data_IF_349614071872
#
_entry.id   IF_349614071872
#
_cell.length_a   1.000
_cell.length_b   1.000
_cell.length_c   1.000
_cell.angle_alpha   90.00
_cell.angle_beta   90.00
_cell.angle_gamma   90.00
#
_symmetry.space_group_name_H-M   'P 1'
#
loop_
_entity.id
_entity.type
_entity.pdbx_description
1 polymer ?
#
# COMPACT_ATOMS: atom_id res chain seq x y z
N UNK A 1 -40.35 6.13 30.10
CA UNK A 1 -39.41 4.93 29.01
C UNK A 1 -39.80 5.50 27.58
N UNK A 2 -40.74 5.76 27.19
CA UNK A 2 -41.13 5.85 25.67
C UNK A 2 -40.36 6.82 25.59
N UNK A 3 -40.84 8.13 25.92
CA UNK A 3 -39.89 9.67 25.60
C UNK A 3 -38.83 9.58 25.52
N UNK A 4 -38.11 9.06 26.71
CA UNK A 4 -36.68 8.98 26.44
C UNK A 4 -35.98 8.06 25.33
N UNK A 5 -36.18 6.70 24.73
CA UNK A 5 -36.33 6.06 23.63
C UNK A 5 -36.44 7.20 22.55
N UNK A 6 -37.43 7.62 22.12
CA UNK A 6 -37.34 8.48 21.08
C UNK A 6 -36.44 10.03 20.92
N UNK A 7 -36.24 10.17 22.05
CA UNK A 7 -34.92 11.18 22.12
C UNK A 7 -33.52 10.31 21.79
N UNK A 8 -33.17 8.85 22.49
CA UNK A 8 -32.05 8.55 21.79
C UNK A 8 -31.93 8.55 20.34
N UNK A 9 -33.30 7.81 19.84
CA UNK A 9 -33.11 7.75 18.35
C UNK A 9 -33.06 9.02 17.42
N UNK A 10 -33.37 9.90 17.60
CA UNK A 10 -33.28 11.58 16.97
C UNK A 10 -32.39 11.59 17.60
N UNK A 11 -31.50 11.15 18.69
CA UNK A 11 -29.88 11.82 18.72
C UNK A 11 -29.21 11.22 17.66
N UNK A 12 -29.17 9.60 17.79
CA UNK A 12 -28.39 9.32 16.82
C UNK A 12 -28.80 9.11 15.24
N UNK A 13 -30.14 9.58 14.64
CA UNK A 13 -30.19 9.97 13.82
C UNK A 13 -29.44 11.14 13.31
N UNK A 14 -29.32 12.61 13.63
CA UNK A 14 -28.91 13.60 13.99
C UNK A 14 -27.45 13.61 13.93
N UNK A 15 -26.77 12.52 14.49
CA UNK A 15 -25.93 12.18 14.52
C UNK A 15 -24.88 11.77 13.09
N UNK A 16 -25.49 10.35 12.93
CA UNK A 16 -25.91 9.92 11.36
C UNK A 16 -25.36 11.12 10.54
N UNK A 17 -26.34 11.45 10.38
CA UNK A 17 -26.81 12.75 9.40
C UNK A 17 -25.72 13.85 9.09
N UNK A 18 -25.36 13.60 10.19
CA UNK A 18 -24.11 15.15 10.19
C UNK A 18 -22.93 13.91 9.79
N UNK A 19 -22.70 13.37 10.51
CA UNK A 19 -21.15 12.34 10.22
C UNK A 19 -21.67 12.18 8.56
N UNK A 20 -23.03 11.84 7.71
CA UNK A 20 -23.14 11.06 6.58
C UNK A 20 -22.83 12.72 5.71
N UNK A 21 -23.49 14.06 5.82
CA UNK A 21 -23.04 15.36 5.39
C UNK A 21 -22.06 15.86 5.20
N UNK A 22 -20.73 15.70 6.07
CA UNK A 22 -19.76 15.93 6.51
C UNK A 22 -18.73 15.10 5.24
N UNK A 23 -18.97 13.50 4.94
CA UNK A 23 -18.62 12.60 4.49
C UNK A 23 -18.96 13.40 2.93
N UNK A 24 -20.07 13.86 2.26
CA UNK A 24 -20.05 14.45 1.47
C UNK A 24 -19.66 15.44 1.11
N UNK A 25 -19.71 16.74 1.93
CA UNK A 25 -18.62 17.54 1.97
C UNK A 25 -16.84 16.94 1.13
N UNK A 26 -16.22 15.99 2.04
CA UNK A 26 -15.35 15.80 1.67
C UNK A 26 -15.00 15.16 0.59
N UNK A 27 -15.94 14.31 0.26
CA UNK A 27 -15.75 13.57 -1.43
C UNK A 27 -16.09 14.37 -2.06
N UNK A 28 -16.96 15.75 -1.89
CA UNK A 28 -17.17 16.71 -3.13
C UNK A 28 -15.84 17.63 -3.36
N UNK A 29 -15.49 17.96 -1.83
CA UNK A 29 -14.07 18.64 -2.24
C UNK A 29 -13.35 17.93 -2.51
N UNK A 30 -12.64 16.72 -2.54
CA UNK A 30 -11.72 15.53 -2.74
C UNK A 30 -11.95 15.53 -5.08
N UNK A 31 -13.29 15.48 -5.19
CA UNK A 31 -13.87 15.06 -6.63
C UNK A 31 -13.09 16.48 -7.36
N UNK A 32 -14.01 17.86 -6.74
CA UNK A 32 -13.65 19.25 -7.43
C UNK A 32 -12.15 19.00 -7.57
N UNK A 33 -11.89 18.84 -6.46
CA UNK A 33 -9.97 18.72 -6.76
C UNK A 33 -9.04 18.07 -7.37
N UNK A 34 -9.82 16.28 -7.89
CA UNK A 34 -9.57 16.01 -8.72
C UNK A 34 -9.67 16.23 -10.33
N UNK A 35 -10.75 16.98 -10.27
CA UNK A 35 -11.31 17.81 -11.99
C UNK A 35 -10.47 18.63 -12.25
N UNK A 36 -9.54 19.25 -10.89
CA UNK A 36 -8.52 20.70 -11.43
C UNK A 36 -7.11 20.11 -11.88
N UNK A 37 -7.24 18.90 -10.73
CA UNK A 37 -5.20 18.23 -10.86
C UNK A 37 -5.14 16.64 -11.79
N UNK A 38 -6.52 16.40 -12.63
CA UNK A 38 -6.24 14.81 -12.92
C UNK A 38 -5.76 15.04 -14.04
N UNK A 39 -5.18 15.77 -14.89
CA UNK A 39 -4.10 16.27 -15.73
C UNK A 39 -2.56 16.02 -15.58
N UNK A 40 -2.20 16.15 -14.22
CA UNK A 40 -0.78 15.98 -13.49
C UNK A 40 -0.43 14.73 -13.63
N UNK A 41 -1.49 13.70 -13.73
CA UNK A 41 -1.38 12.07 -12.92
C UNK A 41 -1.99 11.36 -14.06
N UNK A 42 -2.10 12.40 -15.39
CA UNK A 42 -2.81 10.91 -16.11
C UNK A 42 -2.06 10.43 -17.70
N UNK A 43 -2.14 9.33 -18.29
CA UNK A 43 -1.13 8.38 -18.60
C UNK A 43 -0.43 9.23 -19.66
N UNK A 44 -0.65 10.37 -20.36
CA UNK A 44 0.37 11.12 -21.31
C UNK A 44 1.22 11.40 -20.61
N UNK A 45 1.56 11.82 -19.32
CA UNK A 45 2.34 12.02 -18.47
C UNK A 45 3.80 10.62 -18.72
N UNK A 46 3.25 9.84 -18.29
CA UNK A 46 4.10 8.42 -18.07
C UNK A 46 4.73 8.62 -19.84
N UNK A 47 4.01 8.12 -20.30
CA UNK A 47 4.07 8.47 -22.04
C UNK A 47 5.14 9.41 -22.68
N UNK A 48 4.73 10.48 -22.21
CA UNK A 48 6.07 11.51 -22.47
C UNK A 48 7.27 11.65 -21.57
N UNK A 49 7.60 11.06 -20.69
CA UNK A 49 8.62 10.21 -20.29
C UNK A 49 9.72 9.16 -20.82
N UNK A 50 11.16 10.01 -21.01
CA UNK A 50 11.74 9.54 -21.51
C UNK A 50 12.94 8.78 -20.53
N UNK A 51 12.95 9.16 -19.47
CA UNK A 51 13.76 8.42 -18.64
C UNK A 51 13.36 7.27 -18.01
N UNK A 52 11.49 7.27 -17.70
CA UNK A 52 11.19 6.09 -17.29
C UNK A 52 11.01 5.47 -18.48
N UNK A 53 10.77 5.55 -19.70
CA UNK A 53 10.79 4.62 -20.87
C UNK A 53 12.05 3.77 -21.28
N UNK A 54 13.11 4.14 -21.02
CA UNK A 54 14.40 4.00 -20.83
C UNK A 54 14.78 2.88 -19.80
N UNK A 55 14.35 3.11 -18.80
CA UNK A 55 14.23 2.64 -17.44
C UNK A 55 13.44 1.02 -17.88
N UNK A 56 12.02 1.40 -18.20
CA UNK A 56 11.55 0.05 -18.18
C UNK A 56 12.20 -0.80 -19.61
N UNK A 57 12.60 -0.23 -20.69
CA UNK A 57 13.26 -0.73 -21.74
C UNK A 57 13.87 -1.75 -20.86
N UNK A 58 15.20 -1.05 -20.06
CA UNK A 58 16.41 -1.81 -19.32
C UNK A 58 15.63 -3.19 -18.52
N UNK A 59 14.62 -2.79 -18.02
CA UNK A 59 13.99 -4.05 -17.24
C UNK A 59 13.51 -5.18 -17.78
N UNK A 60 13.17 -4.88 -19.12
CA UNK A 60 12.81 -5.89 -20.00
C UNK A 60 13.96 -6.77 -20.93
N UNK A 61 14.93 -6.13 -21.40
CA UNK A 61 15.88 -6.67 -21.85
C UNK A 61 16.82 -7.37 -20.99
N UNK A 62 16.92 -6.80 -19.32
CA UNK A 62 17.55 -7.31 -18.50
C UNK A 62 17.38 -8.93 -18.45
N UNK A 63 17.84 -10.07 -19.27
CA UNK A 63 17.51 -11.39 -18.44
C UNK A 63 17.77 -11.87 -16.99
N UNK A 64 17.64 -12.66 -16.30
CA UNK A 64 17.87 -13.10 -15.01
C UNK A 64 19.48 -13.53 -14.61
N UNK A 65 20.12 -14.12 -15.70
CA UNK A 65 21.49 -14.47 -15.57
C UNK A 65 22.52 -13.96 -15.34
N UNK A 66 22.32 -12.45 -15.71
CA UNK A 66 23.28 -11.51 -15.62
C UNK A 66 23.75 -11.07 -13.97
N UNK A 67 22.65 -11.08 -13.10
CA UNK A 67 22.42 -10.39 -11.74
C UNK A 67 21.96 -11.83 -10.54
N UNK A 68 22.74 -12.97 -10.59
CA UNK A 68 22.67 -13.36 -8.91
C UNK A 68 23.69 -14.84 -8.76
N UNK A 69 24.75 -14.81 -8.38
CA UNK A 69 25.63 -15.89 -8.03
C UNK A 69 24.45 -16.93 -7.25
N UNK A 70 24.99 -18.33 -7.97
CA UNK A 70 24.19 -19.65 -7.70
C UNK A 70 22.92 -19.84 -7.02
N UNK A 71 21.78 -18.78 -7.29
CA UNK A 71 20.44 -18.64 -7.46
C UNK A 71 20.11 -18.75 -8.93
N UNK A 72 19.87 -20.42 -9.34
CA UNK A 72 19.19 -20.50 -10.82
C UNK A 72 17.50 -19.95 -10.38
N UNK A 73 17.13 -18.91 -10.56
CA UNK A 73 15.39 -18.57 -10.73
C UNK A 73 15.55 -19.16 -12.23
N UNK A 74 14.31 -19.39 -12.58
CA UNK A 74 14.51 -19.94 -13.80
C UNK A 74 13.43 -19.01 -14.34
N UNK A 75 14.40 -18.33 -15.64
CA UNK A 75 14.03 -17.66 -16.80
C UNK A 75 13.20 -16.77 -17.04
N UNK A 76 12.37 -16.05 -15.82
CA UNK A 76 11.50 -15.12 -15.66
C UNK A 76 12.53 -13.65 -15.29
N UNK A 77 11.73 -12.13 -16.32
CA UNK A 77 12.46 -11.70 -15.97
C UNK A 77 12.29 -10.71 -14.23
N UNK A 78 13.17 -9.91 -14.01
CA UNK A 78 13.22 -9.13 -13.04
C UNK A 78 12.13 -8.15 -12.81
N UNK A 79 11.14 -8.63 -11.92
CA UNK A 79 10.31 -7.48 -11.86
C UNK A 79 10.73 -6.15 -11.20
N UNK A 80 10.68 -5.05 -11.62
CA UNK A 80 10.58 -4.16 -10.55
C UNK A 80 9.92 -3.73 -9.62
N UNK A 81 10.92 -3.09 -8.50
CA UNK A 81 9.53 -2.75 -7.63
C UNK A 81 9.57 -1.26 -7.62
N UNK A 82 8.06 -0.58 -7.80
CA UNK A 82 7.91 0.88 -7.81
C UNK A 82 7.06 1.35 -6.37
N UNK A 83 7.91 1.85 -5.85
CA UNK A 83 7.58 3.03 -5.13
C UNK A 83 7.74 4.60 -4.98
N UNK A 84 6.73 5.18 -4.32
CA UNK A 84 6.53 6.68 -4.46
C UNK A 84 6.55 7.54 -3.28
N UNK A 85 6.79 8.45 -3.34
CA UNK A 85 6.86 8.97 -1.76
C UNK A 85 7.11 10.87 -2.20
N UNK A 86 6.96 11.32 -1.08
CA UNK A 86 7.56 12.90 -1.09
C UNK A 86 8.17 13.27 0.62
N UNK A 87 8.97 14.62 0.63
CA UNK A 87 9.87 14.55 1.54
C UNK A 87 9.29 14.22 3.18
N UNK A 88 7.74 13.84 3.42
CA UNK A 88 7.25 13.59 4.53
C UNK A 88 7.12 12.29 4.50
N UNK A 89 7.41 11.02 3.43
CA UNK A 89 7.80 9.87 3.71
C UNK A 89 9.39 9.63 3.71
N UNK A 90 10.41 10.51 3.32
CA UNK A 90 11.60 10.36 2.90
C UNK A 90 11.80 9.70 4.51
N UNK A 91 11.83 10.21 5.68
CA UNK A 91 12.87 9.44 6.75
C UNK A 91 12.11 8.57 7.19
N UNK A 92 10.83 7.69 6.63
CA UNK A 92 10.62 5.83 6.87
C UNK A 92 11.18 5.75 5.84
N UNK A 93 11.08 6.14 4.43
CA UNK A 93 12.31 5.49 3.28
C UNK A 93 13.57 5.26 3.92
N UNK A 94 14.06 6.07 3.95
CA UNK A 94 15.32 5.82 4.14
C UNK A 94 15.38 5.06 5.07
N UNK A 95 14.56 4.55 6.41
CA UNK A 95 15.06 3.65 7.45
C UNK A 95 14.89 2.15 6.45
N UNK A 96 13.57 2.10 5.96
CA UNK A 96 13.40 1.28 5.03
C UNK A 96 14.64 0.68 4.17
N UNK A 97 15.24 1.82 3.75
CA UNK A 97 16.38 1.53 2.86
C UNK A 97 17.53 0.43 3.28
N UNK A 98 17.71 1.08 4.59
CA UNK A 98 18.67 0.34 5.43
C UNK A 98 17.85 -1.03 6.26
N UNK A 99 16.93 -0.77 6.18
CA UNK A 99 15.91 -2.27 6.73
C UNK A 99 16.51 -3.55 5.57
N UNK A 100 16.31 -3.11 4.68
CA UNK A 100 16.77 -3.89 3.15
C UNK A 100 17.95 -4.35 2.66
N UNK A 101 18.76 -3.48 3.20
CA UNK A 101 20.52 -3.12 2.60
C UNK A 101 20.95 -4.62 2.55
N UNK A 102 20.81 -5.43 3.38
CA UNK A 102 21.55 -6.47 3.21
C UNK A 102 20.64 -7.78 2.74
N UNK A 103 19.35 -7.20 2.03
CA UNK A 103 18.68 -8.58 0.86
C UNK A 103 19.35 -8.29 -0.48
N UNK A 104 19.39 -9.15 -0.72
CA UNK A 104 19.82 -9.36 -2.08
C UNK A 104 18.93 -9.02 -3.56
N UNK A 105 19.35 -8.04 -4.57
CA UNK A 105 18.51 -7.28 -5.68
C UNK A 105 17.38 -6.32 -5.05
N UNK A 106 17.42 -5.95 -3.86
CA UNK A 106 15.95 -5.87 -3.28
C UNK A 106 16.14 -3.59 -4.21
N UNK A 107 17.20 -3.44 -3.70
CA UNK A 107 17.90 -2.03 -4.23
C UNK A 107 17.95 -2.03 -5.92
N UNK A 108 18.08 -3.32 -6.76
CA UNK A 108 18.36 -3.22 -8.03
C UNK A 108 17.36 -3.52 -8.87
N UNK A 109 16.19 -3.55 -7.41
CA UNK A 109 14.61 -3.39 -8.17
C UNK A 109 14.19 -2.27 -8.24
N UNK A 110 14.28 -1.14 -7.29
CA UNK A 110 13.85 -0.04 -6.87
C UNK A 110 13.72 0.86 -7.88
N UNK A 111 12.23 1.25 -8.61
CA UNK A 111 11.81 2.34 -9.17
C UNK A 111 11.36 3.76 -7.86
N UNK A 112 12.25 4.31 -7.65
CA UNK A 112 11.17 5.48 -6.79
C UNK A 112 10.85 6.84 -7.85
N UNK A 113 9.60 6.92 -7.68
CA UNK A 113 8.81 8.43 -8.17
C UNK A 113 8.88 8.94 -6.88
N UNK A 114 9.78 10.12 -7.33
CA UNK A 114 10.18 11.01 -6.22
C UNK A 114 9.34 12.36 -6.51
N UNK A 115 8.46 12.90 -5.74
CA UNK A 115 7.59 14.28 -5.88
C UNK A 115 7.81 15.72 -5.60
N UNK A 116 9.04 15.53 -5.24
CA UNK A 116 9.92 16.65 -4.81
C UNK A 116 11.00 16.56 -4.73
N UNK A 117 12.22 17.87 -5.37
CA UNK A 117 13.19 17.94 -5.55
C UNK A 117 14.25 17.77 -3.82
N UNK A 118 14.02 17.98 -2.85
CA UNK A 118 14.70 17.72 -1.27
C UNK A 118 14.52 15.95 -1.11
N UNK A 119 13.47 15.61 -1.46
CA UNK A 119 13.13 14.05 -1.67
C UNK A 119 14.75 13.11 -2.74
N UNK A 120 14.64 13.73 -4.35
CA UNK A 120 15.56 13.71 -5.51
C UNK A 120 16.90 13.49 -4.82
N UNK A 121 17.24 14.92 -4.07
CA UNK A 121 18.36 15.53 -3.45
C UNK A 121 18.71 14.39 -2.73
N UNK A 122 18.41 14.01 -1.52
CA UNK A 122 18.73 13.29 -0.22
C UNK A 122 18.54 11.82 -0.74
N UNK A 123 17.62 11.28 -1.82
CA UNK A 123 18.05 9.79 -2.21
C UNK A 123 19.00 9.47 -3.50
N UNK A 124 19.63 10.22 -4.31
CA UNK A 124 20.64 10.36 -5.01
C UNK A 124 21.88 10.89 -4.32
N UNK A 125 22.15 11.60 -3.17
CA UNK A 125 23.16 11.85 -2.13
C UNK A 125 23.73 10.46 -1.73
N UNK A 126 22.51 9.90 -1.04
CA UNK A 126 22.51 8.94 -0.08
C UNK A 126 23.18 7.48 -0.98
N UNK A 127 22.23 7.02 -1.52
CA UNK A 127 21.84 5.91 -2.67
C UNK A 127 21.60 5.81 -4.30
N UNK A 128 23.12 6.30 -4.76
CA UNK A 128 23.08 7.07 -5.92
C UNK A 128 23.10 5.73 -6.42
N UNK A 129 22.77 4.50 -6.32
CA UNK A 129 22.83 3.59 -7.48
C UNK A 129 20.87 2.95 -7.38
N UNK A 130 20.03 3.94 -6.85
CA UNK A 130 18.76 3.53 -6.77
C UNK A 130 18.62 4.40 -8.35
N UNK A 131 17.49 4.02 -8.94
CA UNK A 131 16.49 4.55 -9.94
C UNK A 131 15.33 5.57 -9.29
N UNK A 132 15.76 6.70 -9.24
CA UNK A 132 14.91 7.58 -8.82
C UNK A 132 14.53 9.02 -9.84
N UNK A 133 13.63 8.65 -9.96
CA UNK A 133 12.87 9.79 -11.25
C UNK A 133 12.04 10.93 -10.42
N UNK A 134 12.53 11.85 -10.96
CA UNK A 134 12.13 13.20 -10.47
C UNK A 134 10.64 14.02 -11.13
N UNK A 135 9.39 13.41 -10.19
CA UNK A 135 8.53 13.33 -11.01
C UNK A 135 7.50 14.33 -9.90
N UNK A 136 7.87 15.72 -10.13
CA UNK A 136 7.18 17.00 -9.54
C UNK A 136 5.63 17.21 -9.82
N UNK A 137 4.78 16.72 -8.48
CA UNK A 137 3.59 17.37 -8.96
C UNK A 137 3.45 17.90 -7.49
N UNK A 138 3.09 19.23 -7.68
CA UNK A 138 3.11 20.37 -6.69
C UNK A 138 1.71 19.68 -5.76
N UNK A 139 0.60 19.63 -5.57
CA UNK A 139 -0.43 18.81 -4.92
C UNK A 139 -0.03 17.84 -3.93
N UNK A 140 1.22 16.96 -4.46
CA UNK A 140 1.82 16.20 -3.92
C UNK A 140 2.83 16.05 -3.40
N UNK A 141 3.52 17.08 -2.94
CA UNK A 141 4.39 17.49 -2.73
C UNK A 141 4.82 17.62 -1.14
N UNK A 142 3.67 18.12 -0.05
CA UNK A 142 2.91 18.38 1.02
C UNK A 142 2.34 17.17 1.62
N UNK A 143 2.37 17.49 2.97
CA UNK A 143 1.64 16.52 3.33
C UNK A 143 0.27 16.20 3.04
N UNK A 144 -0.25 15.06 3.13
CA UNK A 144 -1.82 14.67 2.68
C UNK A 144 -2.33 13.82 3.80
N UNK A 145 -3.27 13.46 3.61
CA UNK A 145 -3.90 12.23 4.37
C UNK A 145 -5.47 11.54 3.88
N UNK A 146 -5.79 10.57 4.43
CA UNK A 146 -7.33 10.56 4.24
C UNK A 146 -8.11 11.34 4.42
N UNK A 147 -8.66 11.24 3.61
CA UNK A 147 -10.38 12.60 3.82
C UNK A 147 -9.47 13.53 2.71
N UNK A 148 -8.07 13.98 1.94
CA UNK A 148 -7.78 15.24 1.08
C UNK A 148 -8.14 14.80 -0.19
N UNK A 149 -8.28 15.96 -0.90
CA UNK A 149 -7.70 15.60 -2.55
C UNK A 149 -6.49 15.05 -2.89
N UNK A 150 -5.99 15.87 -2.55
CA UNK A 150 -4.68 15.34 -2.75
C UNK A 150 -3.80 13.56 -2.16
N UNK A 151 -4.49 13.61 -1.75
CA UNK A 151 -4.59 11.85 -1.16
C UNK A 151 -5.49 10.97 -2.22
N UNK A 152 -6.34 11.46 -2.54
CA UNK A 152 -7.14 10.71 -3.85
C UNK A 152 -6.71 10.86 -5.29
N UNK A 153 -5.74 12.20 -5.16
CA UNK A 153 -4.82 12.00 -6.55
C UNK A 153 -3.73 11.20 -6.41
N UNK A 154 -3.12 10.96 -5.40
CA UNK A 154 -2.15 9.82 -5.35
C UNK A 154 -2.48 8.94 -5.93
N UNK A 155 -4.13 8.12 -5.19
CA UNK A 155 -4.44 7.41 -5.71
C UNK A 155 -4.98 6.84 -7.09
N UNK A 156 -5.23 7.96 -7.77
CA UNK A 156 -5.82 8.40 -8.93
C UNK A 156 -3.92 7.96 -9.88
N UNK A 157 -2.90 8.49 -9.56
CA UNK A 157 -1.29 8.30 -9.96
C UNK A 157 -1.30 6.86 -9.60
N UNK A 158 -1.68 6.21 -8.58
CA UNK A 158 -0.78 5.12 -8.60
C UNK A 158 -1.79 3.69 -9.41
N UNK A 159 -3.17 3.95 -9.67
CA UNK A 159 -4.05 3.34 -10.47
C UNK A 159 -3.29 3.35 -12.11
N UNK A 160 -3.38 4.68 -13.15
CA UNK A 160 -2.86 5.23 -13.79
C UNK A 160 -1.73 4.71 -14.29
N UNK A 161 -0.53 5.07 -13.27
CA UNK A 161 1.07 3.96 -13.29
C UNK A 161 0.84 2.33 -13.38
N UNK A 162 0.01 2.03 -12.60
CA UNK A 162 -0.41 0.48 -12.90
C UNK A 162 -0.89 -0.19 -13.93
N UNK A 163 -1.90 0.68 -14.69
CA UNK A 163 -2.36 0.55 -15.97
C UNK A 163 -1.44 0.65 -16.73
N UNK A 164 -0.42 1.95 -16.66
CA UNK A 164 0.26 2.33 -17.72
C UNK A 164 2.13 1.12 -17.54
N UNK A 165 1.72 0.46 -16.47
CA UNK A 165 3.20 -0.22 -16.58
C UNK A 165 2.32 -2.03 -16.99
N UNK A 166 1.12 -2.39 -16.60
CA UNK A 166 0.82 -3.36 -17.45
C UNK A 166 0.70 -3.29 -18.84
N UNK A 167 0.30 -2.33 -19.43
CA UNK A 167 -0.24 -2.01 -20.81
C UNK A 167 1.63 -2.72 -21.45
N UNK A 168 2.56 -1.89 -20.69
CA UNK A 168 3.50 -2.06 -21.42
C UNK A 168 4.02 -3.69 -21.31
N UNK A 169 3.48 -4.54 -20.74
CA UNK A 169 3.33 -5.87 -20.41
C UNK A 169 4.78 -6.15 -19.38
N UNK A 170 4.71 -5.37 -18.55
CA UNK A 170 5.90 -5.63 -17.70
C UNK A 170 5.33 -6.16 -16.30
N UNK A 171 5.95 -6.73 -15.74
CA UNK A 171 5.53 -7.51 -14.47
C UNK A 171 6.10 -6.58 -13.77
N UNK A 172 5.31 -6.33 -12.32
CA UNK A 172 5.90 -5.09 -11.33
C UNK A 172 5.22 -5.33 -10.11
N UNK A 173 5.90 -4.91 -9.00
CA UNK A 173 5.55 -4.85 -7.86
C UNK A 173 5.37 -3.01 -7.15
N UNK A 174 4.20 -3.31 -6.75
CA UNK A 174 4.08 -1.93 -5.97
C UNK A 174 4.44 -2.15 -4.59
N UNK A 175 5.22 -0.87 -3.86
CA UNK A 175 5.42 -1.36 -2.60
C UNK A 175 5.30 0.17 -1.49
N UNK A 176 5.24 -0.28 -0.62
CA UNK A 176 5.07 0.78 0.44
C UNK A 176 6.62 0.73 1.80
N UNK A 177 6.80 1.95 1.78
CA UNK A 177 8.07 1.65 2.88
C UNK A 177 7.86 1.53 4.11
N UNK A 178 7.00 1.90 4.84
CA UNK A 178 6.14 1.51 6.50
C UNK A 178 5.88 0.56 6.70
N UNK A 179 6.88 -0.94 6.43
CA UNK A 179 6.76 -1.89 6.00
C UNK A 179 8.26 -2.42 6.66
N UNK A 180 8.01 -3.32 7.90
CA UNK A 180 9.66 -3.59 8.06
C UNK A 180 9.83 -5.28 7.59
N UNK A 181 10.79 -5.50 7.19
CA UNK A 181 11.28 -6.74 6.38
C UNK A 181 12.11 -7.22 7.58
N UNK A 182 11.77 -8.25 7.67
CA UNK A 182 12.43 -9.30 8.59
C UNK A 182 12.91 -10.64 7.71
N UNK A 183 12.78 -10.32 6.39
CA UNK A 183 13.12 -10.98 4.64
C UNK A 183 12.70 -10.61 3.95
N UNK A 184 13.51 -11.00 2.72
CA UNK A 184 13.20 -10.54 1.45
C UNK A 184 11.74 -10.88 0.54
N UNK A 185 10.71 -10.17 0.69
CA UNK A 185 9.74 -9.71 0.09
C UNK A 185 9.80 -10.63 -1.39
N UNK A 186 10.60 -10.59 -2.45
CA UNK A 186 10.79 -11.63 -3.70
C UNK A 186 11.30 -12.45 -3.23
N UNK A 187 11.54 -13.35 -2.30
CA UNK A 187 11.99 -14.61 -1.98
C UNK A 187 10.57 -15.30 -1.33
N UNK A 188 9.86 -14.58 -0.49
CA UNK A 188 8.92 -15.13 0.57
C UNK A 188 7.54 -15.22 -0.37
N UNK A 189 7.62 -13.96 -0.81
CA UNK A 189 6.19 -13.80 -1.92
C UNK A 189 6.26 -14.10 -3.27
N UNK A 190 6.98 -15.13 -3.40
CA UNK A 190 7.25 -15.10 -5.20
C UNK A 190 6.24 -15.50 -5.70
N UNK A 191 5.53 -14.88 -6.80
CA UNK A 191 4.37 -14.99 -7.68
C UNK A 191 4.49 -16.38 -8.12
N UNK A 192 6.17 -17.04 -8.44
CA UNK A 192 5.69 -18.29 -8.71
C UNK A 192 5.35 -19.76 -7.47
N UNK A 193 5.62 -18.99 -6.95
CA UNK A 193 5.06 -19.90 -5.25
C UNK A 193 3.97 -20.05 -5.01
N UNK A 194 3.31 -18.44 -5.07
CA UNK A 194 1.65 -17.68 -4.47
C UNK A 194 0.65 -17.74 -5.54
N UNK A 195 1.10 -17.79 -6.84
CA UNK A 195 0.36 -17.48 -8.19
C UNK A 195 -0.26 -18.80 -8.94
N UNK A 196 -0.86 -19.03 -9.11
CA UNK A 196 -1.52 -20.11 -10.33
C UNK A 196 -1.22 -19.75 -11.54
N UNK A 197 -1.22 -21.00 -12.48
CA UNK A 197 -1.06 -20.15 -13.88
C UNK A 197 -2.20 -19.08 -14.02
N UNK A 198 -2.73 -19.20 -14.20
CA UNK A 198 -4.44 -18.44 -14.38
C UNK A 198 -4.34 -16.96 -13.68
N UNK A 199 -3.78 -16.85 -12.68
CA UNK A 199 -3.57 -16.24 -11.79
C UNK A 199 -3.05 -14.86 -12.01
N UNK A 200 -3.37 -13.76 -11.96
CA UNK A 200 -2.92 -12.28 -13.05
C UNK A 200 -2.54 -11.06 -11.37
N UNK A 201 -2.98 -11.22 -10.46
CA UNK A 201 -2.53 -10.44 -9.55
C UNK A 201 -1.94 -10.80 -8.16
N UNK A 202 -1.14 -10.43 -7.32
CA UNK A 202 -1.42 -11.26 -5.98
C UNK A 202 -1.18 -9.75 -4.95
N UNK A 203 -1.94 -9.95 -3.86
CA UNK A 203 -2.26 -8.74 -3.20
C UNK A 203 -2.27 -9.28 -1.85
N UNK A 204 -1.97 -8.24 -0.97
CA UNK A 204 -1.56 -8.26 0.77
C UNK A 204 -3.26 -8.38 0.86
N UNK A 205 -3.12 -9.05 2.27
CA UNK A 205 -4.56 -9.26 2.80
C UNK A 205 -5.37 -8.22 3.96
N UNK A 206 -6.34 -7.56 3.96
CA UNK A 206 -6.29 -7.30 5.36
C UNK A 206 -6.19 -7.80 6.63
N UNK A 207 -6.88 -9.18 6.63
CA UNK A 207 -6.79 -10.20 7.56
C UNK A 207 -5.92 -11.34 7.60
N UNK A 208 -6.30 -12.26 8.45
CA UNK A 208 -6.03 -14.17 8.60
C UNK A 208 -7.00 -14.51 7.83
N UNK A 209 -8.14 -14.50 8.30
CA UNK A 209 -8.89 -15.47 8.45
C UNK A 209 -10.61 -14.47 7.63
N UNK A 210 -11.40 -15.44 7.42
CA UNK A 210 -13.52 -14.40 7.36
C UNK A 210 -12.61 -14.03 6.22
N UNK A 211 -13.75 -12.93 6.41
CA UNK A 211 -13.92 -11.68 5.11
C UNK A 211 -12.90 -11.08 4.78
N UNK A 212 -12.07 -10.58 6.25
CA UNK A 212 -10.68 -9.96 6.09
C UNK A 212 -9.82 -10.43 5.05
N UNK A 213 -9.58 -11.99 5.17
CA UNK A 213 -8.94 -12.72 4.22
C UNK A 213 -8.92 -12.32 3.03
N UNK A 214 -10.34 -12.05 2.96
CA UNK A 214 -10.43 -11.98 1.32
C UNK A 214 -10.98 -10.51 0.74
N UNK A 215 -10.13 -9.62 1.34
CA UNK A 215 -10.13 -8.12 1.60
C UNK A 215 -8.36 -7.98 1.02
N UNK A 216 -8.33 -6.47 0.44
CA UNK A 216 -7.12 -5.74 -0.15
C UNK A 216 -6.36 -4.86 0.41
N UNK A 217 -6.02 -5.29 1.50
CA UNK A 217 -5.19 -3.87 2.77
C UNK A 217 -4.50 -3.01 1.44
N UNK A 218 -3.53 -3.59 0.31
CA UNK A 218 -3.41 -2.67 -0.89
C UNK A 218 -1.88 -2.03 -0.75
N UNK A 219 -1.43 -2.35 0.03
CA UNK A 219 0.03 -1.53 0.36
C UNK A 219 1.49 -2.34 -0.23
N UNK A 220 0.98 -3.55 -0.93
CA UNK A 220 2.09 -4.24 -1.32
C UNK A 220 1.32 -5.24 -2.19
N UNK A 221 1.74 -5.08 -3.43
CA UNK A 221 1.22 -6.36 -4.15
C UNK A 221 2.02 -6.21 -5.96
N UNK A 222 1.90 -7.53 -6.59
CA UNK A 222 2.16 -7.77 -7.96
C UNK A 222 1.61 -7.89 -8.76
N UNK A 223 1.85 -7.15 -9.83
CA UNK A 223 1.07 -7.22 -11.09
C UNK A 223 1.78 -8.06 -12.43
N UNK A 224 1.13 -8.78 -12.93
CA UNK A 224 1.52 -9.41 -14.28
C UNK A 224 1.16 -8.52 -15.55
N UNK A 225 2.02 -8.50 -16.15
CA UNK A 225 1.87 -7.46 -17.40
C UNK A 225 0.68 -8.21 -18.61
N UNK A 226 -0.31 -8.00 -18.51
CA UNK A 226 -1.15 -7.97 -19.43
C UNK A 226 -2.55 -7.03 -19.88
N UNK A 227 -3.44 -7.73 -20.73
CA UNK A 227 -4.38 -6.51 -21.28
C UNK A 227 -5.57 -6.69 -20.20
N UNK A 228 -5.34 -7.83 -19.84
CA UNK A 228 -6.38 -7.96 -18.19
C UNK A 228 -5.93 -7.14 -17.10
N UNK A 229 -4.88 -6.92 -16.73
CA UNK A 229 -4.47 -6.04 -15.52
C UNK A 229 -4.33 -4.78 -16.06
N UNK A 230 -4.46 -4.42 -17.32
CA UNK A 230 -4.19 -3.31 -18.01
C UNK A 230 -5.70 -2.68 -17.83
N UNK A 231 -6.86 -3.41 -17.96
CA UNK A 231 -8.02 -3.25 -18.28
C UNK A 231 -8.27 -2.64 -16.55
N UNK A 232 -8.02 -4.12 -15.69
CA UNK A 232 -8.76 -4.06 -14.32
C UNK A 232 -7.98 -2.26 -14.07
N UNK A 233 -6.83 -2.36 -13.77
CA UNK A 233 -6.62 -0.69 -13.64
C UNK A 233 -6.97 0.28 -13.89
N UNK A 234 -7.07 0.70 -15.13
CA UNK A 234 -7.79 1.42 -15.89
C UNK A 234 -9.62 1.87 -15.25
N UNK A 235 -9.85 0.52 -14.94
CA UNK A 235 -11.01 0.40 -14.11
C UNK A 235 -11.02 1.37 -13.11
N UNK A 236 -10.02 0.85 -12.03
CA UNK A 236 -9.99 1.88 -10.76
C UNK A 236 -9.46 3.16 -10.94
N UNK A 237 -8.78 3.39 -11.92
CA UNK A 237 -8.50 4.79 -12.35
C UNK A 237 -9.93 5.49 -12.94
N UNK A 238 -10.61 5.22 -13.69
CA UNK A 238 -11.78 5.85 -13.90
C UNK A 238 -12.83 5.92 -13.01
N UNK A 239 -13.15 5.03 -12.09
CA UNK A 239 -13.83 5.02 -10.80
C UNK A 239 -13.50 5.70 -9.49
N UNK A 240 -11.86 6.25 -9.97
CA UNK A 240 -11.26 7.08 -9.00
C UNK A 240 -11.60 8.79 -9.22
N UNK A 241 -11.76 8.90 -10.52
CA UNK A 241 -12.25 9.77 -11.25
C UNK A 241 -13.77 10.70 -11.06
N UNK A 242 -14.41 9.98 -10.59
CA UNK A 242 -15.55 10.26 -9.98
C UNK A 242 -16.22 9.61 -8.43
N UNK A 243 -15.75 8.43 -8.08
CA UNK A 243 -15.82 8.13 -6.69
C UNK A 243 -14.69 8.44 -6.09
N UNK A 244 -15.29 9.22 -4.20
CA UNK A 244 -14.17 9.20 -3.90
C UNK A 244 -14.27 7.82 -2.70
N UNK A 245 -13.21 7.07 -3.38
CA UNK A 245 -12.47 5.86 -2.50
C UNK A 245 -10.95 5.06 -2.34
N UNK A 246 -10.70 4.54 -2.00
CA UNK A 246 -9.03 4.23 -1.76
C UNK A 246 -9.03 2.84 -3.14
N UNK A 247 -8.41 3.40 -3.79
CA UNK A 247 -7.82 2.07 -4.79
C UNK A 247 -7.98 0.75 -4.05
N UNK A 248 -7.24 0.17 -3.21
CA UNK A 248 -7.33 -1.38 -2.35
C UNK A 248 -9.07 -1.77 -2.54
N UNK A 249 -9.80 -0.83 -1.94
CA UNK A 249 -11.78 -0.88 -1.75
C UNK A 249 -11.95 -1.40 -3.28
N UNK A 250 -11.29 -0.20 -4.04
CA UNK A 250 -11.96 -0.54 -5.75
C UNK A 250 -11.64 -2.21 -6.01
N UNK A 251 -10.32 -2.21 -5.78
CA UNK A 251 -9.38 -3.47 -6.43
C UNK A 251 -9.97 -4.94 -5.83
N UNK A 252 -10.24 -4.44 -4.54
CA UNK A 252 -10.83 -5.59 -3.46
C UNK A 252 -12.51 -5.30 -4.81
N UNK A 253 -13.26 -4.87 -4.76
CA UNK A 253 -14.34 -4.77 -5.40
C UNK A 253 -14.12 -5.64 -6.85
N UNK A 254 -13.48 -5.04 -7.63
CA UNK A 254 -13.12 -5.34 -9.05
C UNK A 254 -12.63 -6.89 -8.49
N UNK A 255 -11.81 -7.53 -8.09
CA UNK A 255 -11.35 -8.94 -7.97
C UNK A 255 -12.78 -9.69 -7.35
N UNK A 256 -13.23 -9.06 -6.11
CA UNK A 256 -14.47 -10.28 -5.70
C UNK A 256 -15.50 -10.32 -7.15
N UNK A 257 -15.56 -9.67 -7.95
CA UNK A 257 -16.51 -9.59 -8.89
C UNK A 257 -15.97 -10.42 -10.30
N UNK A 258 -14.52 -10.51 -9.90
CA UNK A 258 -13.78 -11.38 -11.18
C UNK A 258 -13.77 -10.43 -12.59
N UNK A 259 -13.57 -9.53 -12.60
CA UNK A 259 -13.52 -8.30 -13.65
C UNK A 259 -12.75 -8.68 -14.47
N UNK A 260 -13.38 -8.78 -15.78
CA UNK A 260 -12.69 -8.95 -16.77
C UNK A 260 -12.06 -10.77 -16.67
N UNK A 261 -12.66 -11.85 -15.91
CA UNK A 261 -12.05 -13.14 -15.78
C UNK A 261 -11.05 -12.91 -15.70
N UNK A 262 -10.37 -11.75 -14.43
CA UNK A 262 -9.43 -11.83 -13.65
C UNK A 262 -9.30 -12.92 -12.64
N UNK A 263 -8.54 -13.30 -12.47
CA UNK A 263 -8.39 -13.80 -10.89
C UNK A 263 -7.12 -13.65 -10.05
N UNK A 264 -7.72 -13.11 -8.73
CA UNK A 264 -7.03 -12.41 -7.68
C UNK A 264 -5.90 -13.65 -6.62
N UNK A 265 -5.13 -13.43 -6.60
CA UNK A 265 -4.27 -14.21 -5.80
C UNK A 265 -3.64 -13.82 -4.22
N UNK A 266 -3.56 -14.40 -3.44
CA UNK A 266 -3.18 -13.53 -2.19
C UNK A 266 -1.84 -13.61 -1.40
N UNK A 267 -1.18 -13.62 -1.03
CA UNK A 267 0.06 -13.59 -0.14
C UNK A 267 -0.59 -14.00 1.11
N UNK A 268 -0.02 -15.25 1.72
CA UNK A 268 -0.57 -15.42 3.15
C UNK A 268 -0.21 -14.34 4.46
N UNK A 269 -0.70 -13.91 5.25
CA UNK A 269 -1.17 -13.50 5.63
C UNK A 269 0.15 -13.15 6.93
N UNK A 270 0.64 -14.52 7.36
CA UNK A 270 1.77 -15.29 7.95
C UNK A 270 2.90 -14.75 7.00
N UNK A 271 3.18 -14.62 6.12
CA UNK A 271 4.24 -13.92 4.94
C UNK A 271 3.95 -12.26 4.86
N UNK A 272 3.11 -11.75 4.89
CA UNK A 272 2.70 -9.84 4.65
C UNK A 272 1.37 -9.94 5.50
N UNK A 273 2.04 -9.20 7.27
CA UNK A 273 0.91 -8.61 8.05
C UNK A 273 1.07 -7.22 7.87
N UNK A 274 -0.29 -6.68 8.03
CA UNK A 274 -0.69 -4.98 8.41
C UNK A 274 -0.89 -4.55 9.72
N UNK A 275 -0.93 -3.49 10.35
CA UNK A 275 -1.23 -3.06 11.67
C UNK A 275 -1.95 -3.92 12.52
N UNK A 276 -3.20 -4.47 11.80
CA UNK A 276 -3.93 -5.56 12.50
C UNK A 276 -3.10 -6.78 13.62
N UNK A 277 -2.05 -7.24 12.68
CA UNK A 277 -1.40 -7.80 13.42
C UNK A 277 -0.94 -7.71 15.04
N UNK A 278 -0.82 -6.66 15.36
CA UNK A 278 -0.79 -6.00 16.52
C UNK A 278 -1.95 -6.01 17.30
N UNK A 279 -3.05 -6.31 16.72
CA UNK A 279 -4.26 -6.63 17.56
C UNK A 279 -4.93 -7.60 17.96
N UNK A 280 -4.51 -8.73 16.60
CA UNK A 280 -5.23 -9.64 16.61
C UNK A 280 -4.10 -11.06 17.13
N UNK A 281 -4.22 -12.37 16.78
CA UNK A 281 -3.92 -13.53 17.06
C UNK A 281 -2.35 -14.03 16.72
N UNK A 282 -1.21 -12.96 17.80
CA UNK A 282 0.10 -13.22 17.37
C UNK A 282 0.66 -14.48 17.44
N UNK A 283 -0.25 -15.80 16.89
CA UNK A 283 0.41 -16.66 16.98
C UNK A 283 1.45 -16.91 16.14
N UNK A 284 1.87 -15.91 14.82
CA UNK A 284 3.31 -16.49 14.23
C UNK A 284 3.66 -14.80 13.81
N UNK A 285 4.88 -14.77 14.05
CA UNK A 285 5.34 -13.42 13.60
C UNK A 285 5.85 -13.35 12.40
N UNK A 286 5.33 -12.61 11.56
CA UNK A 286 5.49 -12.27 9.46
C UNK A 286 6.45 -11.81 9.17
N UNK A 287 6.90 -12.33 8.25
CA UNK A 287 8.25 -11.99 7.19
C UNK A 287 8.49 -10.56 6.66
N UNK A 288 6.94 -9.97 6.93
CA UNK A 288 6.90 -8.51 7.17
C UNK A 288 5.63 -7.68 7.64
N UNK A 289 6.09 -6.93 8.36
CA UNK A 289 5.35 -6.60 9.62
C UNK A 289 4.74 -4.86 8.82
N UNK A 290 4.08 -4.39 8.35
CA UNK A 290 3.36 -2.85 7.79
C UNK A 290 2.57 -2.02 9.03
N UNK A 291 3.34 -1.13 9.08
CA UNK A 291 3.30 0.30 10.23
C UNK A 291 2.07 1.19 9.86
N UNK A 292 0.61 0.53 9.09
CA UNK A 292 -0.04 1.43 8.58
C UNK A 292 -1.67 2.15 9.45
N UNK A 293 -1.32 1.71 10.51
CA UNK A 293 -2.65 1.84 11.38
C UNK A 293 -2.59 3.83 12.12
N UNK A 294 -2.78 4.01 10.46
CA UNK A 294 -3.06 5.72 10.79
C UNK A 294 -2.96 6.60 11.87
N UNK A 295 -1.08 6.63 11.66
CA UNK A 295 -0.63 7.68 12.22
C UNK A 295 -0.04 8.42 10.66
N UNK A 296 0.40 9.38 10.51
CA UNK A 296 1.87 10.14 9.91
C UNK A 296 2.73 9.33 9.63
N UNK A 297 3.43 9.52 8.64
CA UNK A 297 4.75 8.99 8.52
C UNK A 297 6.12 9.26 9.37
N UNK A 298 6.08 10.09 10.35
CA UNK A 298 6.59 10.89 11.41
C UNK A 298 6.24 9.94 12.49
N UNK A 299 4.98 9.49 13.11
CA UNK A 299 4.42 8.68 13.96
C UNK A 299 5.14 7.40 13.60
N UNK A 300 4.80 7.14 12.57
CA UNK A 300 5.21 5.49 12.22
C UNK A 300 6.54 5.38 12.10
N UNK A 301 7.80 6.25 12.16
CA UNK A 301 9.27 6.31 11.85
C UNK A 301 9.10 6.01 13.60
N UNK A 302 8.69 7.09 14.48
CA UNK A 302 9.01 7.22 15.66
C UNK A 302 8.47 5.87 16.13
N UNK A 303 7.45 5.06 16.38
CA UNK A 303 7.28 3.86 16.59
C UNK A 303 7.76 2.81 15.61
N UNK A 304 8.34 2.83 14.81
CA UNK A 304 9.35 1.91 14.45
C UNK A 304 10.47 1.89 15.45
N UNK A 305 10.91 3.09 15.75
CA UNK A 305 11.74 3.64 16.60
C UNK A 305 11.77 2.81 18.23
N UNK A 306 10.70 2.86 18.84
CA UNK A 306 10.50 2.71 20.08
C UNK A 306 10.74 1.28 20.17
N UNK A 307 10.62 0.64 19.28
CA UNK A 307 10.20 -1.17 18.72
C UNK A 307 11.41 -1.54 18.87
N UNK A 308 12.80 -0.20 18.31
CA UNK A 308 13.99 -1.24 17.84
C UNK A 308 14.46 -1.40 16.62
N UNK A 309 13.28 -1.20 15.83
CA UNK A 309 13.16 -0.98 14.23
C UNK A 309 13.59 0.26 13.72
N UNK A 310 14.29 1.05 14.54
CA UNK A 310 15.44 1.91 13.82
C UNK A 310 16.77 1.24 12.86
N UNK A 311 16.71 1.30 11.90
CA UNK A 311 17.99 1.02 11.24
C UNK A 311 18.84 1.93 10.32
N UNK A 312 18.37 3.48 10.53
CA UNK A 312 19.26 4.81 10.45
C UNK A 312 19.16 5.07 11.05
N UNK A 313 20.41 6.05 11.45
CA UNK A 313 21.10 7.65 11.84
C UNK A 313 20.89 8.31 11.19
N UNK A 314 19.90 9.31 12.03
CA UNK A 314 20.36 10.95 10.84
C UNK A 314 21.51 11.42 11.91
N UNK A 315 22.51 11.94 11.03
CA UNK A 315 23.93 12.26 11.96
C UNK A 315 23.09 13.87 11.31
N UNK A 316 23.65 14.74 12.29
CA UNK A 316 23.49 16.59 12.35
C UNK A 316 24.20 17.05 10.97
N UNK A 317 24.20 16.38 10.00
CA UNK A 317 24.89 16.92 9.17
C UNK A 317 23.40 16.65 8.05
N UNK A 318 22.66 16.06 8.74
CA UNK A 318 21.56 15.19 7.51
C UNK A 318 21.74 14.34 6.76
N UNK A 319 22.92 13.49 7.22
CA UNK A 319 23.35 12.35 6.57
C UNK A 319 22.47 10.56 6.86
N UNK A 320 22.37 10.32 6.48
CA UNK A 320 21.84 8.90 6.70
C UNK A 320 22.47 7.71 6.96
N UNK A 321 22.73 7.32 8.21
CA UNK A 321 24.00 6.21 8.28
C UNK A 321 23.36 5.03 8.84
N UNK A 322 23.24 3.90 7.82
CA UNK A 322 22.36 2.76 7.94
C UNK A 322 23.52 1.66 9.14
N UNK A 323 22.44 1.23 10.21
CA UNK A 323 23.00 0.48 11.34
C UNK A 323 23.06 -1.22 10.33
N UNK A 324 24.29 -1.35 10.04
CA UNK A 324 24.70 -2.29 9.44
C UNK A 324 24.82 -3.87 10.21
N UNK A 325 24.78 -3.92 11.71
CA UNK A 325 24.39 -5.10 12.38
C UNK A 325 22.61 -5.09 12.30
N UNK A 326 21.93 -4.51 12.28
CA UNK A 326 20.27 -4.58 11.99
C UNK A 326 20.28 -5.00 10.59
N UNK A 327 20.93 -3.97 9.72
CA UNK A 327 20.89 -4.29 8.04
C UNK A 327 20.91 -5.95 7.89
N UNK A 328 22.09 -6.41 8.34
CA UNK A 328 22.50 -7.78 8.48
C UNK A 328 22.36 -8.72 8.55
N UNK A 329 21.05 -8.78 9.77
CA UNK A 329 20.45 -9.34 10.25
C UNK A 329 18.92 -9.08 10.37
N UNK A 330 17.77 -8.17 9.55
CA UNK A 330 16.95 -8.08 10.05
C UNK A 330 16.06 -9.24 10.76
N UNK A 331 15.72 -10.56 10.27
CA UNK A 331 14.93 -10.91 11.31
C UNK A 331 15.12 -10.98 12.47
N UNK A 332 16.98 -10.64 13.85
CA UNK A 332 16.63 -10.53 15.00
C UNK A 332 16.95 -9.20 15.13
N UNK A 333 16.70 -8.09 14.43
CA UNK A 333 16.90 -6.87 14.70
C UNK A 333 16.07 -6.40 15.80
N UNK A 334 14.82 -6.97 15.65
CA UNK A 334 13.94 -6.56 17.36
C UNK A 334 13.58 -7.72 17.70
N UNK A 335 13.51 -7.56 19.01
CA UNK A 335 12.90 -8.46 20.03
C UNK A 335 11.72 -8.89 19.85
N UNK A 336 11.65 -10.10 19.67
CA UNK A 336 10.06 -10.41 19.97
C UNK A 336 9.42 -10.59 20.86
N UNK A 337 9.49 -10.16 21.99
CA UNK A 337 8.57 -9.82 23.03
C UNK A 337 8.26 -8.64 23.26
N UNK A 338 9.35 -7.59 22.45
CA UNK A 338 8.91 -6.02 22.44
C UNK A 338 7.78 -5.93 21.18
N UNK A 339 8.21 -6.96 20.25
CA UNK A 339 6.83 -6.83 18.81
C UNK A 339 5.53 -7.20 19.54
N UNK A 340 5.45 -8.60 20.55
CA UNK A 340 4.49 -9.00 20.71
C UNK A 340 3.83 -8.33 21.89
N UNK A 341 4.62 -7.23 22.91
CA UNK A 341 4.06 -6.51 23.96
C UNK A 341 3.02 -5.22 23.15
N UNK A 342 3.21 -5.02 22.33
CA UNK A 342 2.63 -3.72 21.70
C UNK A 342 1.20 -4.31 21.11
N UNK A 343 0.31 -3.84 21.15
CA UNK A 343 -1.20 -3.90 21.15
C UNK A 343 -2.13 -3.12 22.27
N UNK A 344 -2.18 -2.50 23.38
CA UNK A 344 -2.79 -1.60 24.03
C UNK A 344 -3.13 -0.16 23.59
N UNK A 345 -2.20 0.87 22.79
CA UNK A 345 -2.69 1.91 22.79
C UNK A 345 -3.38 1.51 21.08
N UNK A 346 -4.54 1.29 21.17
CA UNK A 346 -5.44 1.60 19.60
C UNK A 346 -5.60 3.13 19.64
N UNK A 347 -5.61 3.76 18.25
CA UNK A 347 -6.25 5.01 18.57
C UNK A 347 -8.15 5.31 17.83
N UNK A 348 -8.96 6.55 18.25
CA UNK A 348 -10.22 6.58 17.84
C UNK A 348 -10.20 5.84 16.65
N UNK A 349 -9.79 5.91 15.45
CA UNK A 349 -9.84 5.85 14.06
C UNK A 349 -9.89 4.12 14.03
N UNK A 350 -8.67 3.64 14.55
CA UNK A 350 -8.45 1.89 14.66
C UNK A 350 -9.28 1.45 15.70
N UNK A 351 -9.68 1.73 16.65
CA UNK A 351 -11.22 0.56 16.83
C UNK A 351 -12.66 1.27 16.11
N UNK A 352 -12.87 2.23 15.98
CA UNK A 352 -13.87 2.57 14.74
C UNK A 352 -13.90 1.04 13.63
N UNK A 353 -12.97 1.76 12.76
CA UNK A 353 -12.48 0.44 11.84
C UNK A 353 -12.61 -1.04 12.24
N UNK A 354 -11.98 -1.42 13.09
CA UNK A 354 -12.16 -2.52 14.44
C UNK A 354 -13.57 -3.27 14.10
N UNK A 355 -14.36 -2.23 14.88
CA UNK A 355 -15.64 -2.89 15.37
C UNK A 355 -16.61 -2.65 13.91
N UNK A 356 -16.25 -1.64 12.89
CA UNK A 356 -17.24 -2.18 11.92
C UNK A 356 -16.32 -2.99 11.25
N UNK A 357 -15.55 -3.66 10.88
CA UNK A 357 -15.10 -5.07 10.48
C UNK A 357 -15.54 -5.98 11.62
N UNK A 358 -15.40 -6.31 12.33
CA UNK A 358 -15.95 -7.13 13.37
C UNK A 358 -17.31 -7.44 12.87
N UNK A 359 -17.84 -6.65 13.35
CA UNK A 359 -19.88 -6.12 12.95
C UNK A 359 -19.90 -7.03 11.17
N UNK A 360 -18.96 -6.83 10.09
CA UNK A 360 -19.10 -7.56 9.54
C UNK A 360 -18.40 -8.60 9.31
N UNK A 361 -17.56 -8.92 9.80
CA UNK A 361 -17.03 -10.52 10.60
C UNK A 361 -18.33 -11.39 10.32
N UNK A 362 -19.22 -10.83 11.74
CA UNK A 362 -20.37 -11.43 12.40
C UNK A 362 -21.26 -11.65 11.40
N UNK A 363 -21.65 -10.88 10.24
CA UNK A 363 -22.87 -11.15 9.43
C UNK A 363 -22.29 -11.94 7.97
N UNK A 364 -20.39 -11.71 7.87
CA UNK A 364 -20.51 -12.75 7.26
C UNK A 364 -20.14 -13.93 7.78
N UNK A 365 -20.02 -14.30 8.86
CA UNK A 365 -20.17 -15.81 9.38
C UNK A 365 -21.24 -16.34 9.42
N UNK A 366 -22.65 -15.43 9.71
CA UNK A 366 -24.15 -15.98 9.52
C UNK A 366 -24.17 -15.83 8.29
N UNK A 367 -24.08 -15.56 7.40
CA UNK A 367 -24.29 -15.27 6.15
C UNK A 367 -23.08 -15.42 4.91
N UNK A 368 -22.64 -16.50 4.89
CA UNK A 368 -21.44 -15.97 3.58
C UNK A 368 -21.91 -15.62 2.19
N UNK A 369 -23.51 -15.80 1.71
CA UNK A 369 -23.29 -14.79 0.42
C UNK A 369 -23.19 -13.47 0.48
N UNK A 370 -23.86 -13.08 1.78
CA UNK A 370 -23.49 -11.15 1.92
C UNK A 370 -21.79 -10.88 2.00
N UNK A 371 -21.21 -12.06 1.26
CA UNK A 371 -19.97 -11.76 1.85
C UNK A 371 -19.32 -10.86 0.44
N UNK A 372 -19.88 -11.25 -0.82
CA UNK A 372 -19.88 -10.77 -1.83
C UNK A 372 -20.64 -9.28 -1.83
N UNK A 373 -21.51 -9.13 -1.82
CA UNK A 373 -22.06 -8.18 -1.46
C UNK A 373 -21.48 -6.75 -1.06
N UNK A 374 -20.54 -7.20 0.34
CA UNK A 374 -19.59 -5.94 0.99
C UNK A 374 -18.59 -6.12 0.50
N UNK A 375 -18.37 -7.00 -0.23
CA UNK A 375 -16.66 -6.68 -0.21
C UNK A 375 -16.67 -5.77 -2.00
N UNK A 376 -17.42 -6.43 -2.57
CA UNK A 376 -17.75 -5.97 -3.91
C UNK A 376 -18.89 -4.46 -4.28
N UNK A 377 -19.59 -4.12 -3.00
CA UNK A 377 -20.59 -3.22 -2.84
C UNK A 377 -20.07 -1.91 -1.46
N UNK A 378 -20.50 -2.81 -0.79
CA UNK A 378 -20.07 -1.77 0.66
C UNK A 378 -18.99 -1.20 0.73
N UNK A 379 -17.71 -2.03 0.56
CA UNK A 379 -16.58 -1.80 0.89
C UNK A 379 -15.96 -0.58 -0.23
N UNK A 380 -16.07 -0.33 -1.79
CA UNK A 380 -16.19 0.68 -2.46
C UNK A 380 -16.38 2.20 -1.35
N UNK A 381 -17.52 2.18 -0.93
CA UNK A 381 -17.77 3.60 -0.37
C UNK A 381 -17.74 3.69 1.31
N UNK A 382 -16.90 2.84 1.79
CA UNK A 382 -16.15 2.89 2.83
C UNK A 382 -16.00 4.28 3.31
N UNK A 383 -15.56 5.00 2.47
CA UNK A 383 -15.43 6.59 2.90
C UNK A 383 -16.75 7.28 3.37
N UNK A 384 -17.73 6.72 2.85
CA UNK A 384 -18.90 7.47 3.52
C UNK A 384 -19.76 7.27 4.63
N UNK A 385 -19.39 5.91 5.16
CA UNK A 385 -20.50 5.25 5.88
C UNK A 385 -19.51 5.26 7.37
N UNK A 386 -18.15 5.13 7.46
CA UNK A 386 -17.26 5.05 8.19
C UNK A 386 -17.22 6.78 9.44
N UNK A 387 -17.94 5.98 10.54
CA UNK A 387 -17.76 7.37 11.46
C UNK A 387 -16.55 7.16 12.03
N UNK A 388 -15.83 8.23 11.99
CA UNK A 388 -14.54 8.93 12.68
C UNK A 388 -14.75 9.51 13.44
#
# INVERSE_FOLDING_TARGET
MKLLAISVQVILLLVFLFHYSKKCRQSYEALTFIELHKQLVARETFEKDTELKRLLDDFKEKKPEEWIGEIKVAGRAIAPAVMMLNRHALNITLNWLCNVAGFAGVHDRLIIFAFDSPTVASLRKHWPRLHVLDWPIEPLQNRFSTGDGAYQLFQLFRANLAAFLAEKSLEFWMIQSDTYWRANLFDRADPALHMNYTDELLFDREGSSGLLADMIAGGNFFVKGTKKTTAFFERVSETLLWLYSTDNNLMGALCAHKFADLNCAFIPYSTLSNWRWHYGDKKQLPSLLQFDGGTGSEGKLEKMRSLGAAFVAFEKDGKARCDKRKSADPARAIDRDRLNAQGNDSNMIQMSLSFFHNACELLYAAMPAVGLFIRGTLFPFYAYFIMF
#
